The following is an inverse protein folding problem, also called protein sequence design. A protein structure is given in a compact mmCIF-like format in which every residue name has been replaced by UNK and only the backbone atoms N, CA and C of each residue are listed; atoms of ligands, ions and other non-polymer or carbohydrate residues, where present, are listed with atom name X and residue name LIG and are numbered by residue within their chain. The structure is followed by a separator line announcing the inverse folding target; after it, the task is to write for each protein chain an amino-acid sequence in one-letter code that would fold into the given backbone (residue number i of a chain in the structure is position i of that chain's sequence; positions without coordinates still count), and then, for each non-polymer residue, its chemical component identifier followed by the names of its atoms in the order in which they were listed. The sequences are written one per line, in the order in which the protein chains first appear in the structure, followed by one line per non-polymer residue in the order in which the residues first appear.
data_IF_981898857587
#
_entry.id   IF_981898857587
#
_cell.length_a   1.000
_cell.length_b   1.000
_cell.length_c   1.000
_cell.angle_alpha   90.00
_cell.angle_beta   90.00
_cell.angle_gamma   90.00
#
_symmetry.space_group_name_H-M   'P 1'
#
loop_
_entity.id
_entity.type
_entity.pdbx_description
1 polymer ?
#
# COMPACT_ATOMS: atom_id res chain seq x y z
N UNK A 1 18.32 19.82 -37.61
CA UNK A 1 17.63 18.41 -37.65
C UNK A 1 17.32 18.21 -35.88
N UNK A 2 16.25 18.41 -35.90
CA UNK A 2 16.22 17.91 -34.48
C UNK A 2 15.37 16.14 -34.23
N UNK A 3 16.23 15.83 -33.52
CA UNK A 3 16.76 14.26 -33.13
C UNK A 3 15.23 14.09 -32.21
N UNK A 4 14.54 13.04 -32.70
CA UNK A 4 13.60 12.60 -32.46
C UNK A 4 14.42 11.91 -31.26
N UNK A 5 13.90 11.84 -29.86
CA UNK A 5 13.85 11.06 -29.20
C UNK A 5 12.97 9.66 -29.11
N UNK A 6 13.31 8.53 -29.40
CA UNK A 6 12.64 7.40 -29.41
C UNK A 6 12.32 7.20 -28.83
N UNK A 7 11.08 7.22 -27.79
CA UNK A 7 10.08 6.31 -26.63
C UNK A 7 10.77 5.49 -27.00
N UNK A 8 11.31 4.56 -26.52
CA UNK A 8 11.38 2.89 -26.43
C UNK A 8 10.58 3.00 -25.07
N UNK A 9 9.73 2.05 -25.58
CA UNK A 9 8.35 1.45 -24.13
C UNK A 9 9.33 1.06 -22.72
N UNK A 10 9.88 1.18 -22.04
CA UNK A 10 9.98 1.28 -20.63
C UNK A 10 9.92 -0.46 -20.61
N UNK A 11 10.63 -1.32 -20.14
CA UNK A 11 10.43 -2.55 -19.65
C UNK A 11 9.76 -2.62 -18.68
N UNK A 12 8.67 -3.43 -18.93
CA UNK A 12 7.82 -3.86 -17.41
C UNK A 12 7.83 -4.06 -16.14
N UNK A 13 9.48 -4.50 -16.05
CA UNK A 13 10.18 -4.04 -14.99
C UNK A 13 10.16 -2.55 -14.07
N UNK A 14 10.41 -1.99 -15.70
CA UNK A 14 10.66 0.22 -15.16
C UNK A 14 9.62 0.72 -14.52
N UNK A 15 8.13 0.10 -15.25
CA UNK A 15 6.66 0.71 -14.79
C UNK A 15 6.48 -0.10 -13.50
N UNK A 16 6.76 -0.98 -13.35
CA UNK A 16 6.59 -1.93 -11.84
C UNK A 16 7.37 -1.12 -11.08
N UNK A 17 8.52 -0.83 -10.93
CA UNK A 17 9.33 -0.08 -10.14
C UNK A 17 8.81 0.78 -9.98
N UNK A 18 8.68 1.76 -10.74
CA UNK A 18 7.73 3.00 -10.78
C UNK A 18 6.09 3.42 -9.74
N UNK A 19 5.88 2.11 -10.05
CA UNK A 19 4.24 1.84 -9.27
C UNK A 19 4.37 1.43 -7.99
N UNK A 20 5.33 0.74 -7.08
CA UNK A 20 6.20 -0.03 -6.46
C UNK A 20 6.32 1.01 -5.58
N UNK A 21 7.82 2.44 -5.94
CA UNK A 21 7.99 3.55 -5.53
C UNK A 21 6.48 4.07 -5.24
N UNK A 22 5.68 4.52 -5.90
CA UNK A 22 4.31 5.19 -5.68
C UNK A 22 3.72 4.76 -4.96
N UNK A 23 3.75 3.25 -4.45
CA UNK A 23 2.55 2.97 -3.85
C UNK A 23 3.20 2.88 -2.42
N UNK A 24 4.63 2.94 -2.16
CA UNK A 24 5.13 2.92 -0.95
C UNK A 24 5.40 4.76 -0.14
N UNK A 25 5.37 5.39 -1.40
CA UNK A 25 5.01 6.92 -1.07
C UNK A 25 3.35 7.01 -0.77
N UNK A 26 2.43 6.67 -1.27
CA UNK A 26 0.95 6.84 -0.92
C UNK A 26 0.84 6.07 0.58
N UNK A 27 1.76 5.14 1.44
CA UNK A 27 1.63 4.54 2.49
C UNK A 27 1.63 5.38 3.71
N UNK A 28 2.24 6.74 3.11
CA UNK A 28 2.92 7.91 4.35
C UNK A 28 1.76 8.92 4.57
N UNK A 29 1.20 9.34 3.28
CA UNK A 29 0.20 10.15 2.94
C UNK A 29 -1.02 9.54 3.34
N UNK A 30 -1.73 8.11 3.06
CA UNK A 30 -2.63 7.78 3.57
C UNK A 30 -2.51 7.08 5.20
N UNK A 31 -3.50 7.89 6.23
CA UNK A 31 -3.83 7.10 7.48
C UNK A 31 -4.17 6.29 7.76
N UNK A 32 -3.46 4.93 8.09
CA UNK A 32 -4.04 3.79 8.70
C UNK A 32 -5.14 3.66 9.95
N UNK A 33 -6.49 3.18 9.19
CA UNK A 33 -7.55 3.33 9.91
C UNK A 33 -8.23 1.97 10.12
N UNK A 34 -8.68 1.79 11.09
CA UNK A 34 -9.53 0.51 11.31
C UNK A 34 -10.59 0.94 12.26
N UNK A 35 -11.62 0.34 11.73
CA UNK A 35 -12.97 -0.16 11.99
C UNK A 35 -13.40 -1.25 13.10
N UNK A 36 -13.59 -0.91 14.24
CA UNK A 36 -14.02 -1.61 15.15
C UNK A 36 -15.17 -2.79 14.67
N UNK A 37 -14.76 -4.34 14.99
CA UNK A 37 -15.68 -5.37 14.64
C UNK A 37 -16.57 -5.53 15.86
N UNK A 38 -17.66 -5.24 15.66
CA UNK A 38 -18.78 -5.50 16.95
C UNK A 38 -20.11 -6.39 16.44
N UNK A 39 -20.40 -7.58 17.78
CA UNK A 39 -21.61 -8.20 17.27
C UNK A 39 -22.88 -7.55 16.67
N UNK A 40 -22.85 -8.03 15.32
CA UNK A 40 -23.90 -8.00 14.26
C UNK A 40 -25.04 -8.68 15.04
N UNK A 41 -26.15 -8.50 13.82
CA UNK A 41 -27.41 -9.34 14.29
C UNK A 41 -26.69 -10.86 13.66
N UNK A 42 -27.84 -11.41 14.59
CA UNK A 42 -27.31 -13.68 14.03
C UNK A 42 -25.95 -13.86 14.14
N UNK A 43 -25.19 -12.84 15.18
CA UNK A 43 -23.66 -13.67 15.57
C UNK A 43 -22.78 -13.27 14.73
N UNK A 44 -22.91 -12.89 13.55
CA UNK A 44 -21.85 -12.14 12.19
C UNK A 44 -21.41 -11.03 12.77
N UNK A 45 -20.01 -10.91 12.99
CA UNK A 45 -19.49 -9.49 13.32
C UNK A 45 -18.95 -8.59 12.11
N UNK A 46 -20.00 -7.43 12.79
CA UNK A 46 -20.45 -6.10 11.69
C UNK A 46 -19.43 -5.17 12.15
N UNK A 47 -19.15 -4.85 10.59
CA UNK A 47 -18.34 -3.25 11.15
C UNK A 47 -18.67 -2.38 11.78
N UNK A 48 -18.52 -1.36 12.67
CA UNK A 48 -19.09 -0.39 12.95
C UNK A 48 -18.44 1.07 12.27
N UNK A 49 -19.60 1.74 11.23
CA UNK A 49 -19.23 2.72 10.76
C UNK A 49 -18.54 3.90 11.08
N UNK A 50 -19.18 4.48 12.19
CA UNK A 50 -19.29 5.53 12.93
C UNK A 50 -17.69 5.44 14.49
N UNK A 51 -17.52 4.24 14.21
CA UNK A 51 -15.95 3.50 14.61
C UNK A 51 -14.41 3.67 14.19
N UNK A 52 -14.23 4.67 13.10
CA UNK A 52 -13.47 4.55 12.42
C UNK A 52 -12.13 5.48 13.78
N UNK A 53 -10.92 4.58 13.78
CA UNK A 53 -10.08 4.68 14.94
C UNK A 53 -9.20 4.95 13.56
N UNK A 54 -8.04 5.97 13.93
CA UNK A 54 -6.46 5.64 13.10
C UNK A 54 -5.84 5.23 13.98
N UNK A 55 -5.24 4.20 13.51
CA UNK A 55 -4.34 2.85 14.15
C UNK A 55 -2.97 3.68 13.33
N UNK A 56 -2.16 3.08 14.65
CA UNK A 56 -0.57 3.63 14.48
C UNK A 56 0.07 3.28 12.92
N UNK A 57 0.19 4.20 11.95
CA UNK A 57 0.99 3.79 10.74
C UNK A 57 1.90 3.08 10.82
N UNK A 58 1.81 1.75 10.50
CA UNK A 58 2.74 0.94 9.88
C UNK A 58 3.43 1.22 8.26
N UNK A 59 4.31 2.28 7.94
CA UNK A 59 4.89 2.33 6.31
C UNK A 59 5.51 1.31 6.70
N UNK A 60 5.78 0.30 5.26
CA UNK A 60 6.81 -0.61 4.92
C UNK A 60 7.33 0.24 5.19
N UNK A 61 8.99 -0.08 6.07
CA UNK A 61 9.90 0.25 6.24
C UNK A 61 10.83 -0.32 4.97
N UNK A 62 11.98 0.50 4.43
CA UNK A 62 13.06 -0.16 3.51
C UNK A 62 13.08 -1.62 3.73
N UNK A 63 13.64 -1.81 5.20
CA UNK A 63 13.98 -2.77 5.71
C UNK A 63 12.95 -4.20 5.75
N UNK A 64 12.07 -3.88 5.77
CA UNK A 64 10.98 -4.72 5.49
C UNK A 64 10.45 -5.27 4.39
N UNK A 65 10.93 -4.51 3.30
CA UNK A 65 10.76 -5.04 2.41
C UNK A 65 11.85 -5.66 1.81
N UNK A 66 12.97 -5.17 2.23
CA UNK A 66 14.05 -6.12 1.72
C UNK A 66 14.62 -7.48 2.47
N UNK A 67 13.45 -7.73 4.00
CA UNK A 67 13.31 -9.09 4.70
C UNK A 67 11.71 -9.59 4.70
N UNK A 68 11.10 -9.71 3.48
CA UNK A 68 9.99 -10.49 2.93
C UNK A 68 10.51 -11.95 2.75
N UNK A 69 11.68 -12.13 2.36
CA UNK A 69 12.41 -13.23 2.47
C UNK A 69 11.76 -14.28 3.59
N UNK A 70 10.97 -15.30 3.58
CA UNK A 70 10.51 -16.25 4.67
C UNK A 70 11.49 -16.76 5.20
N UNK A 71 12.11 -16.41 6.84
CA UNK A 71 13.11 -17.39 7.42
C UNK A 71 11.43 -18.13 7.86
N UNK A 72 11.44 -19.04 7.17
CA UNK A 72 10.65 -20.82 8.08
C UNK A 72 11.69 -20.70 9.30
#
# INVERSE_FOLDING_TARGET
MTKKRSFKMPHIYVILFILIVLSAIATYIVPAGEYERVPGPEGRTTIDPTSYTSVEQTPVGITDFLTVIPRD
#
